data_IF_842847853137
#
_entry.id   IF_842847853137
#
_cell.length_a   1.000
_cell.length_b   1.000
_cell.length_c   1.000
_cell.angle_alpha   90.00
_cell.angle_beta   90.00
_cell.angle_gamma   90.00
#
_symmetry.space_group_name_H-M   'P 1'
#
loop_
_entity.id
_entity.type
_entity.pdbx_description
1 polymer ?
#
# COMPACT_ATOMS: atom_id res chain seq x y z
N UNK A 1 10.09 2.02 21.96
CA UNK A 1 9.94 0.49 22.00
C UNK A 1 10.09 1.09 20.06
N UNK A 2 10.74 0.78 19.58
CA UNK A 2 11.37 1.09 18.01
C UNK A 2 9.83 0.66 17.26
N UNK A 3 9.13 1.31 16.90
CA UNK A 3 8.07 0.57 15.58
C UNK A 3 8.34 -0.47 14.58
N UNK A 4 9.50 0.28 14.29
CA UNK A 4 10.52 -1.21 13.40
C UNK A 4 11.05 -2.42 13.43
N UNK A 5 11.22 -2.29 15.61
CA UNK A 5 11.56 -3.35 15.90
C UNK A 5 10.42 -4.75 15.90
N UNK A 6 9.38 -3.95 16.36
CA UNK A 6 8.03 -4.56 15.80
C UNK A 6 7.65 -5.26 15.13
N UNK A 7 7.92 -4.64 13.81
CA UNK A 7 7.42 -4.91 12.37
C UNK A 7 8.59 -6.23 11.69
N UNK A 8 9.44 -5.75 12.53
CA UNK A 8 10.69 -6.89 12.14
C UNK A 8 10.94 -8.47 13.14
N UNK A 9 10.08 -7.80 14.11
CA UNK A 9 9.54 -9.25 14.66
C UNK A 9 7.95 -9.66 14.68
N UNK A 10 7.31 -8.62 13.65
CA UNK A 10 5.70 -9.58 13.37
C UNK A 10 6.06 -10.35 11.65
N UNK A 11 6.86 -9.67 11.37
CA UNK A 11 7.54 -10.16 10.03
C UNK A 11 8.34 -11.45 10.46
N UNK A 12 9.30 -11.57 11.29
CA UNK A 12 10.38 -12.61 12.03
C UNK A 12 9.17 -13.83 12.55
N UNK A 13 8.17 -13.58 13.06
CA UNK A 13 7.20 -13.88 14.05
C UNK A 13 5.63 -14.53 13.12
N UNK A 14 5.61 -13.56 11.92
CA UNK A 14 4.76 -14.15 10.62
C UNK A 14 5.16 -14.35 9.27
N UNK A 15 6.47 -15.34 9.72
CA UNK A 15 6.59 -16.26 9.23
C UNK A 15 6.19 -17.39 9.60
N UNK A 16 4.45 -16.62 8.94
CA UNK A 16 3.50 -18.30 8.72
C UNK A 16 4.74 -19.33 7.91
N UNK A 17 4.65 -20.59 8.48
CA UNK A 17 5.35 -21.64 7.89
C UNK A 17 4.70 -21.68 6.94
N UNK A 18 4.75 -21.68 5.56
CA UNK A 18 4.54 -21.86 4.35
C UNK A 18 3.40 -23.42 4.18
N UNK A 19 4.01 -24.18 5.14
CA UNK A 19 3.52 -25.38 5.69
C UNK A 19 2.19 -25.29 6.38
N UNK A 20 2.09 -24.09 7.42
CA UNK A 20 0.71 -23.83 7.80
C UNK A 20 -0.12 -23.42 7.50
N UNK A 21 0.01 -22.49 6.58
CA UNK A 21 -0.36 -22.14 5.56
C UNK A 21 -0.97 -22.86 4.38
N UNK A 22 -0.29 -23.84 4.18
CA UNK A 22 -0.83 -24.70 3.36
C UNK A 22 -2.48 -25.23 3.36
N UNK A 23 -2.99 -23.96 3.40
CA UNK A 23 -4.67 -24.48 2.75
C UNK A 23 -4.35 -25.50 1.35
N UNK A 24 -4.58 -26.46 1.73
CA UNK A 24 -5.46 -27.36 0.98
C UNK A 24 -5.98 -26.66 -0.05
N UNK A 25 -5.68 -26.39 -1.40
CA UNK A 25 -6.49 -25.59 -2.46
C UNK A 25 -8.15 -25.94 -2.48
N UNK A 26 -8.27 -24.66 -2.08
CA UNK A 26 -10.13 -24.97 -2.36
C UNK A 26 -10.26 -25.68 -3.28
N UNK A 27 -11.21 -26.87 -3.52
CA UNK A 27 -11.18 -27.67 -4.65
C UNK A 27 -12.43 -26.45 -4.99
N UNK A 28 -11.75 -25.45 -5.93
CA UNK A 28 -12.91 -24.61 -6.75
C UNK A 28 -12.11 -25.36 -7.87
N UNK A 29 -13.14 -25.53 -8.61
CA UNK A 29 -13.67 -25.43 -9.98
C UNK A 29 -13.16 -24.25 -11.15
N UNK A 30 -12.83 -23.28 -10.29
CA UNK A 30 -12.52 -22.14 -11.05
C UNK A 30 -10.85 -22.44 -11.25
N UNK A 31 -10.49 -21.96 -12.37
CA UNK A 31 -9.50 -21.87 -13.19
C UNK A 31 -8.55 -20.89 -12.46
N UNK A 32 -8.85 -20.13 -11.81
CA UNK A 32 -8.27 -18.97 -11.05
C UNK A 32 -8.19 -18.76 -9.58
N UNK A 33 -6.95 -19.37 -9.34
CA UNK A 33 -6.81 -19.42 -7.28
C UNK A 33 -8.17 -18.14 -6.77
N UNK A 34 -8.95 -18.28 -5.77
CA UNK A 34 -9.37 -17.42 -5.09
C UNK A 34 -8.33 -16.19 -4.23
N UNK A 35 -8.13 -15.12 -4.65
CA UNK A 35 -7.82 -13.65 -4.00
C UNK A 35 -7.77 -14.00 -2.30
N UNK A 36 -6.87 -14.08 -1.88
CA UNK A 36 -6.48 -14.34 -0.14
C UNK A 36 -6.24 -13.01 0.05
N UNK A 37 -4.95 -12.40 -0.52
CA UNK A 37 -4.02 -11.30 0.15
C UNK A 37 -4.40 -10.05 -0.41
N UNK A 38 -4.56 -9.27 -0.34
CA UNK A 38 -4.54 -7.62 -0.65
C UNK A 38 -3.18 -7.35 -0.87
N UNK A 39 -2.44 -6.58 -1.82
CA UNK A 39 -1.75 -5.78 -1.34
C UNK A 39 -1.66 -3.99 -1.92
N UNK A 40 -1.27 -3.18 -0.82
CA UNK A 40 -1.66 -1.97 -0.84
C UNK A 40 -0.16 -1.21 -1.44
N UNK A 41 -0.31 -0.39 -2.21
CA UNK A 41 0.87 0.84 -1.41
C UNK A 41 0.12 2.26 -1.25
N UNK A 42 0.63 2.94 -0.08
CA UNK A 42 0.68 3.70 0.32
C UNK A 42 1.39 4.71 -0.40
N UNK A 43 1.69 5.87 -0.47
CA UNK A 43 2.75 6.97 -1.51
C UNK A 43 1.58 8.36 -1.10
N UNK A 44 2.38 9.31 -1.57
CA UNK A 44 2.01 10.34 -1.84
C UNK A 44 2.64 11.48 -3.13
N UNK A 45 2.51 12.72 -2.99
CA UNK A 45 3.29 13.69 -4.19
C UNK A 45 4.85 13.51 -3.30
N UNK A 46 5.76 13.22 -4.09
CA UNK A 46 7.19 12.56 -4.34
C UNK A 46 7.87 13.66 -3.56
N UNK A 47 7.89 15.26 -3.94
CA UNK A 47 8.78 16.25 -3.20
C UNK A 47 8.35 16.12 -1.40
N UNK A 48 7.03 16.37 -1.45
CA UNK A 48 6.43 16.27 0.05
C UNK A 48 6.72 14.81 0.72
N UNK A 49 6.76 13.81 0.17
CA UNK A 49 7.28 12.47 0.81
C UNK A 49 8.30 12.27 0.86
N UNK A 50 9.05 13.28 0.30
CA UNK A 50 11.05 13.14 0.95
C UNK A 50 10.84 14.11 1.70
N UNK A 51 10.05 15.62 1.85
CA UNK A 51 10.16 16.35 3.12
C UNK A 51 10.31 15.93 4.23
N UNK A 52 8.98 15.11 4.48
CA UNK A 52 8.49 14.44 5.25
C UNK A 52 9.71 13.50 5.88
N UNK A 53 10.47 12.51 5.14
CA UNK A 53 10.95 11.77 5.44
C UNK A 53 12.75 12.22 5.72
N UNK A 54 13.10 13.12 5.07
CA UNK A 54 14.33 13.75 4.99
C UNK A 54 14.46 15.35 5.15
N UNK A 55 13.62 15.84 5.35
CA UNK A 55 13.39 17.42 5.39
C UNK A 55 14.02 18.49 4.42
N UNK A 56 14.56 18.79 4.69
CA UNK A 56 15.73 19.85 3.60
C UNK A 56 17.37 18.97 3.12
N UNK A 57 17.44 17.77 3.55
CA UNK A 57 18.39 17.24 3.40
C UNK A 57 18.79 16.84 2.44
N UNK A 58 19.69 16.68 1.28
CA UNK A 58 20.29 16.25 -0.38
C UNK A 58 19.66 15.06 -0.45
N UNK A 59 18.98 14.33 -0.93
CA UNK A 59 18.87 13.13 -1.13
C UNK A 59 19.47 12.58 -2.51
N UNK A 60 20.48 11.77 -2.72
CA UNK A 60 20.92 11.44 -3.81
C UNK A 60 20.30 9.82 -4.18
N UNK A 61 19.76 10.01 -5.50
CA UNK A 61 19.14 9.26 -6.10
C UNK A 61 19.65 8.27 -7.00
N UNK A 62 21.09 8.07 -7.47
CA UNK A 62 21.71 7.48 -8.29
C UNK A 62 22.29 6.26 -7.44
N UNK A 63 22.28 5.05 -8.18
CA UNK A 63 22.08 3.53 -7.69
C UNK A 63 23.44 3.36 -6.80
N UNK A 64 24.22 3.84 -6.78
CA UNK A 64 25.47 3.77 -6.13
C UNK A 64 25.33 5.21 -4.73
N UNK A 65 24.72 5.66 -4.77
CA UNK A 65 25.15 7.32 -3.93
C UNK A 65 25.35 7.19 -2.71
N UNK A 66 26.25 7.65 -1.96
CA UNK A 66 26.00 7.51 -0.25
C UNK A 66 24.78 8.21 0.47
N UNK A 67 24.09 7.91 1.04
CA UNK A 67 23.35 8.46 1.54
C UNK A 67 23.36 8.25 3.41
N UNK A 68 24.49 8.02 3.34
CA UNK A 68 24.69 7.40 5.22
C UNK A 68 24.82 9.00 6.15
N UNK A 69 24.68 10.19 5.81
CA UNK A 69 24.06 11.29 6.28
C UNK A 69 23.22 11.11 6.07
N UNK A 70 21.91 10.69 6.32
CA UNK A 70 20.85 11.08 5.87
C UNK A 70 19.65 10.87 7.30
N UNK A 71 19.25 11.38 8.27
CA UNK A 71 18.73 11.43 9.05
C UNK A 71 17.04 11.19 9.35
N UNK A 72 16.44 10.00 9.29
CA UNK A 72 15.00 10.20 9.21
C UNK A 72 14.27 11.25 10.55
N UNK A 73 13.13 11.41 9.40
CA UNK A 73 12.67 12.83 10.14
C UNK A 73 11.38 11.88 11.54
N UNK A 74 10.91 12.44 12.17
CA UNK A 74 10.00 11.58 13.14
C UNK A 74 8.52 12.23 12.25
N UNK A 75 8.29 13.23 11.25
CA UNK A 75 6.88 13.09 10.38
C UNK A 75 6.94 11.94 9.81
N UNK A 76 7.94 11.42 9.25
CA UNK A 76 7.67 10.09 8.06
C UNK A 76 7.56 8.85 9.04
N UNK A 77 7.64 8.83 10.26
CA UNK A 77 7.27 7.50 11.17
C UNK A 77 6.00 7.71 11.58
N UNK A 78 5.50 9.17 11.98
CA UNK A 78 4.59 9.31 12.63
C UNK A 78 3.05 9.20 11.64
N UNK A 79 3.54 9.40 9.73
CA UNK A 79 2.87 9.19 9.27
C UNK A 79 2.64 7.52 8.97
N UNK A 80 3.73 6.73 8.81
CA UNK A 80 3.39 5.54 8.97
C UNK A 80 2.77 5.12 9.77
N UNK A 81 2.72 5.42 11.11
CA UNK A 81 2.07 5.05 12.59
C UNK A 81 0.64 5.25 12.36
N UNK A 82 0.11 6.32 11.51
CA UNK A 82 -1.50 6.33 11.15
C UNK A 82 -1.81 5.82 10.55
N UNK A 83 -1.00 5.49 9.27
CA UNK A 83 -1.76 4.67 8.20
C UNK A 83 -1.66 3.38 8.82
N UNK A 84 -0.36 2.93 9.60
CA UNK A 84 -0.70 1.48 9.99
C UNK A 84 -2.28 1.47 11.02
N UNK A 85 -2.49 2.48 11.65
CA UNK A 85 -3.56 2.68 12.66
C UNK A 85 -4.71 2.83 12.28
N UNK A 86 -4.73 3.32 10.85
CA UNK A 86 -5.97 3.45 9.87
C UNK A 86 -6.44 1.98 9.08
N UNK A 87 -5.10 1.07 8.71
CA UNK A 87 -5.36 -0.56 8.40
C UNK A 87 -6.04 -1.28 9.45
N UNK A 88 -5.48 -1.20 10.83
CA UNK A 88 -5.69 -1.99 11.76
C UNK A 88 -7.32 -1.27 12.07
N UNK A 89 -7.69 -0.26 12.08
CA UNK A 89 -9.51 0.39 12.44
C UNK A 89 -9.74 -0.67 11.39
N UNK A 90 -9.47 -0.67 10.39
CA UNK A 90 -10.06 -1.15 8.92
C UNK A 90 -10.05 -2.63 8.58
N UNK A 91 -9.27 -3.09 8.92
CA UNK A 91 -8.77 -4.93 8.82
C UNK A 91 -8.93 -5.84 9.97
N UNK A 92 -8.35 -5.05 11.12
CA UNK A 92 -8.07 -5.71 12.08
C UNK A 92 -6.75 -6.24 12.24
N UNK A 93 -6.02 -5.90 13.12
CA UNK A 93 -4.37 -6.33 13.81
C UNK A 93 -4.07 -7.33 12.90
N UNK A 94 -5.07 -8.42 13.21
CA UNK A 94 -4.59 -10.16 13.55
C UNK A 94 -4.84 -10.03 11.58
N UNK A 95 -4.84 -9.48 10.72
CA UNK A 95 -5.43 -9.50 9.41
C UNK A 95 -4.51 -8.67 8.72
N UNK A 96 -3.31 -7.89 8.91
CA UNK A 96 -2.21 -7.33 8.27
C UNK A 96 -1.04 -7.98 8.92
N UNK A 97 -0.64 -8.63 7.79
CA UNK A 97 0.42 -9.85 7.86
C UNK A 97 2.07 -9.10 6.87
N UNK A 98 2.00 -8.03 6.40
CA UNK A 98 2.91 -7.40 6.40
C UNK A 98 2.64 -5.77 6.09
N UNK A 99 3.37 -5.12 6.53
CA UNK A 99 3.97 -3.77 6.93
C UNK A 99 5.39 -3.17 6.38
N UNK A 100 5.58 -2.30 5.45
CA UNK A 100 6.93 -2.40 5.01
C UNK A 100 7.07 -0.44 4.71
N UNK A 101 7.65 0.02 5.21
CA UNK A 101 7.82 1.60 5.17
C UNK A 101 9.39 1.57 4.19
N UNK A 102 9.11 2.20 2.91
CA UNK A 102 10.28 2.00 1.74
C UNK A 102 11.08 3.90 2.08
N UNK A 103 11.92 3.88 2.25
CA UNK A 103 12.96 5.00 2.21
C UNK A 103 13.93 4.68 1.39
N UNK A 104 14.54 3.78 0.46
CA UNK A 104 15.31 3.41 0.00
C UNK A 104 15.23 3.68 -1.46
N UNK A 105 14.08 3.96 -1.65
CA UNK A 105 13.79 3.96 -3.21
C UNK A 105 13.07 5.77 -4.09
N UNK A 106 12.99 6.35 -4.97
CA UNK A 106 12.80 7.63 -5.44
C UNK A 106 12.05 8.20 -4.79
N UNK A 107 10.72 7.74 -4.17
CA UNK A 107 9.41 8.25 -3.38
C UNK A 107 9.20 7.64 -2.34
N UNK A 108 9.37 7.87 -1.21
CA UNK A 108 8.58 7.05 0.31
C UNK A 108 7.68 6.68 0.32
N UNK A 109 7.52 5.47 0.35
CA UNK A 109 6.34 5.03 0.65
C UNK A 109 5.73 3.40 1.27
N UNK A 110 4.42 3.09 1.34
CA UNK A 110 4.41 2.10 2.33
C UNK A 110 3.70 0.78 2.11
N UNK A 111 4.69 0.00 2.26
CA UNK A 111 3.81 -1.23 1.64
C UNK A 111 2.99 -2.06 2.63
N UNK A 112 1.58 -2.17 2.20
CA UNK A 112 0.95 -3.29 3.19
C UNK A 112 0.26 -4.44 2.80
N UNK A 113 0.36 -5.57 3.17
CA UNK A 113 -0.13 -6.78 2.94
C UNK A 113 -1.24 -7.22 4.11
N UNK A 114 -3.00 -7.52 3.41
CA UNK A 114 -3.90 -8.03 4.35
C UNK A 114 -4.35 -9.33 3.58
N UNK A 115 -4.74 -10.06 4.88
CA UNK A 115 -5.93 -11.24 4.95
C UNK A 115 -6.83 -11.13 5.05
N UNK A 116 -8.26 -10.99 4.96
CA UNK A 116 -9.08 -10.44 5.47
C UNK A 116 -9.83 -12.01 6.01
N UNK A 117 -9.38 -12.48 7.22
CA UNK A 117 -9.49 -13.55 7.90
C UNK A 117 -10.61 -13.17 8.78
N UNK A 118 -11.80 -13.73 8.55
CA UNK A 118 -12.99 -13.60 9.46
C UNK A 118 -14.19 -14.70 9.49
N UNK A 119 -14.88 -14.96 10.62
CA UNK A 119 -15.86 -16.17 10.67
C UNK A 119 -17.19 -15.96 9.78
N UNK A 120 -17.06 -17.15 9.02
CA UNK A 120 -18.41 -17.29 8.28
C UNK A 120 -19.48 -17.31 8.58
N UNK A 121 -20.65 -16.20 8.79
CA UNK A 121 -21.95 -16.96 9.80
C UNK A 121 -22.88 -17.70 9.65
N UNK A 122 -22.69 -18.19 8.63
CA UNK A 122 -23.38 -19.81 8.58
C UNK A 122 -22.75 -21.05 8.83
N UNK A 123 -21.71 -21.16 9.29
CA UNK A 123 -20.49 -22.37 9.46
C UNK A 123 -20.03 -21.84 10.38
N UNK A 124 -19.77 -21.08 11.13
CA UNK A 124 -19.14 -20.63 12.36
C UNK A 124 -17.22 -21.31 12.06
N UNK A 125 -16.81 -21.15 10.78
CA UNK A 125 -15.28 -21.51 10.59
C UNK A 125 -14.81 -19.93 10.04
N UNK A 126 -13.50 -19.88 10.25
CA UNK A 126 -12.69 -19.40 10.08
C UNK A 126 -12.64 -19.04 8.16
N UNK A 127 -12.46 -18.24 7.79
CA UNK A 127 -12.00 -17.65 6.25
C UNK A 127 -11.50 -16.71 5.65
N UNK A 128 -11.22 -16.64 4.65
CA UNK A 128 -10.82 -15.82 4.02
C UNK A 128 -12.06 -14.95 3.38
N UNK A 129 -12.46 -13.60 4.24
CA UNK A 129 -13.70 -12.82 3.77
C UNK A 129 -13.50 -11.93 2.47
N UNK A 130 -13.15 -12.05 1.41
CA UNK A 130 -12.46 -11.43 0.47
C UNK A 130 -13.95 -10.42 0.27
N UNK A 131 -15.13 -10.59 -0.18
CA UNK A 131 -15.79 -10.03 -0.75
C UNK A 131 -16.10 -9.03 0.34
N UNK A 132 -16.64 -9.31 1.66
CA UNK A 132 -16.92 -8.87 2.61
C UNK A 132 -16.32 -7.53 2.85
N UNK A 133 -15.13 -7.76 2.64
CA UNK A 133 -13.90 -6.39 2.62
C UNK A 133 -13.31 -6.05 1.71
N UNK A 134 -13.36 -6.11 0.66
CA UNK A 134 -12.60 -5.74 -0.90
C UNK A 134 -14.28 -5.64 -1.97
N UNK A 135 -15.32 -6.42 -2.14
CA UNK A 135 -16.33 -6.46 -2.58
C UNK A 135 -16.56 -7.60 -3.84
N UNK A 136 -17.96 -8.11 -4.25
CA UNK A 136 -17.81 -9.03 -4.68
C UNK A 136 -17.86 -9.03 -6.18
N UNK A 137 -17.86 -7.82 -7.04
CA UNK A 137 -18.10 -7.42 -7.88
C UNK A 137 -17.17 -6.62 -8.13
N UNK A 138 -16.77 -6.11 -9.80
CA UNK A 138 -16.32 -5.10 -10.26
C UNK A 138 -16.67 -3.48 -9.63
N UNK A 139 -18.42 -3.73 -9.82
CA UNK A 139 -18.93 -2.00 -9.18
C UNK A 139 -18.66 -1.50 -7.64
N UNK A 140 -18.53 -3.21 -7.05
CA UNK A 140 -18.57 -2.76 -5.53
C UNK A 140 -17.43 -2.71 -5.25
N UNK A 141 -16.24 -3.27 -5.91
CA UNK A 141 -14.87 -3.15 -5.36
C UNK A 141 -14.42 -1.76 -6.01
N UNK A 142 -15.09 -1.10 -7.26
CA UNK A 142 -14.34 0.47 -7.33
C UNK A 142 -15.34 1.92 -6.40
N UNK A 143 -16.61 1.45 -5.80
CA UNK A 143 -16.88 1.84 -4.61
C UNK A 143 -16.44 1.79 -3.29
N UNK A 144 -15.85 0.38 -2.78
CA UNK A 144 -14.91 0.66 -1.83
C UNK A 144 -13.75 1.04 -1.95
N UNK A 145 -13.09 1.37 -3.30
CA UNK A 145 -11.64 1.81 -3.28
C UNK A 145 -12.09 3.48 -3.25
N UNK A 146 -12.80 3.87 -3.62
CA UNK A 146 -13.29 4.95 -3.77
C UNK A 146 -13.24 5.70 -2.69
N UNK A 147 -14.08 4.79 -2.03
CA UNK A 147 -14.41 5.46 -0.18
C UNK A 147 -13.16 4.93 0.55
N UNK A 148 -12.21 4.01 0.47
CA UNK A 148 -10.89 3.95 0.96
C UNK A 148 -9.83 5.13 1.20
N UNK A 149 -10.13 5.44 -0.64
CA UNK A 149 -9.33 6.77 -0.75
C UNK A 149 -9.70 8.05 0.28
N UNK A 150 -11.23 8.35 0.13
CA UNK A 150 -11.38 9.24 0.79
C UNK A 150 -11.30 9.18 2.10
N UNK A 151 -11.63 8.34 2.85
CA UNK A 151 -11.44 7.85 4.56
C UNK A 151 -9.45 8.15 4.44
N UNK A 152 -8.73 7.41 3.70
CA UNK A 152 -7.15 7.69 4.19
C UNK A 152 -7.04 9.16 4.07
N UNK A 153 -7.63 9.51 3.13
CA UNK A 153 -6.97 11.26 3.11
C UNK A 153 -7.91 12.02 4.12
N UNK A 154 -8.77 11.78 4.78
CA UNK A 154 -10.00 12.47 5.32
C UNK A 154 -8.80 12.03 6.96
N UNK A 155 -8.53 10.95 7.08
CA UNK A 155 -8.08 10.23 8.51
C UNK A 155 -6.60 10.75 8.85
N UNK A 156 -6.14 10.67 7.57
CA UNK A 156 -4.18 10.64 7.87
C UNK A 156 -3.81 11.39 6.53
N UNK A 157 -4.08 11.23 5.62
CA UNK A 157 -3.14 12.13 4.27
C UNK A 157 -3.51 13.77 5.10
N UNK A 158 -4.19 13.96 4.86
CA UNK A 158 -5.07 15.52 5.62
C UNK A 158 -3.94 16.37 6.19
N UNK A 159 -3.69 15.75 7.41
CA UNK A 159 -2.57 15.87 8.73
C UNK A 159 -1.34 16.12 7.99
N UNK A 160 -0.77 15.79 6.88
CA UNK A 160 0.48 15.57 6.19
C UNK A 160 0.64 16.68 5.11
N UNK A 161 -0.32 17.01 5.10
CA UNK A 161 0.14 18.00 3.30
C UNK A 161 -0.62 17.13 2.21
N UNK A 162 -0.92 16.26 2.47
CA UNK A 162 -1.16 14.95 1.38
C UNK A 162 -1.90 15.07 0.75
N UNK A 163 -2.38 15.55 -0.46
CA UNK A 163 -3.50 15.97 -1.59
C UNK A 163 -4.42 14.42 -1.85
N UNK A 164 -5.54 14.10 -1.68
CA UNK A 164 -6.41 13.07 -2.18
C UNK A 164 -6.32 13.41 -3.56
N UNK A 165 -5.73 12.62 -4.51
CA UNK A 165 -5.74 12.41 -5.56
C UNK A 165 -7.00 12.40 -6.30
N UNK A 166 -6.95 13.19 -7.80
CA UNK A 166 -8.22 13.31 -8.24
C UNK A 166 -8.85 11.79 -9.08
N UNK A 167 -10.43 12.14 -9.15
CA UNK A 167 -11.16 10.83 -9.34
C UNK A 167 -10.37 10.83 -10.99
N UNK A 168 -10.44 9.75 -11.08
CA UNK A 168 -10.29 9.47 -12.82
C UNK A 168 -12.10 9.23 -13.20
N UNK A 169 -12.91 9.41 -13.01
CA UNK A 169 -14.09 9.39 -13.63
C UNK A 169 -14.14 10.14 -14.48
N UNK A 170 -14.59 9.85 -15.97
CA UNK A 170 -14.69 10.66 -17.33
C UNK A 170 -13.34 10.81 -17.92
N UNK A 171 -12.43 10.14 -17.32
CA UNK A 171 -11.19 10.48 -17.69
C UNK A 171 -10.72 9.12 -19.10
N UNK A 172 -10.29 9.23 -19.57
CA UNK A 172 -9.95 7.88 -20.54
C UNK A 172 -8.27 7.48 -20.17
N UNK A 173 -8.26 7.40 -18.85
CA UNK A 173 -6.50 6.79 -18.47
C UNK A 173 -6.90 5.61 -19.13
N UNK A 174 -5.53 5.18 -19.61
CA UNK A 174 -4.89 4.09 -20.03
C UNK A 174 -3.85 3.55 -18.97
N UNK A 175 -4.04 2.67 -18.43
CA UNK A 175 -3.18 2.10 -17.63
C UNK A 175 -1.66 1.20 -18.50
N UNK A 176 -1.11 1.93 -18.68
CA UNK A 176 0.36 1.85 -19.41
C UNK A 176 1.30 1.27 -18.47
N UNK A 177 2.18 -0.19 -19.04
CA UNK A 177 2.77 -0.63 -17.75
C UNK A 177 4.19 0.42 -17.63
N UNK A 178 4.83 0.21 -17.08
CA UNK A 178 6.21 1.60 -16.99
C UNK A 178 6.64 1.70 -18.68
N UNK A 179 6.86 0.61 -18.95
CA UNK A 179 7.63 0.90 -20.02
C UNK A 179 7.21 1.89 -21.15
N UNK A 180 6.08 1.50 -21.25
CA UNK A 180 4.68 2.47 -22.29
C UNK A 180 4.85 3.65 -21.63
N UNK A 181 4.48 3.94 -20.20
CA UNK A 181 4.37 5.03 -19.46
C UNK A 181 5.71 6.05 -20.10
N UNK A 182 7.03 5.56 -19.55
CA UNK A 182 8.34 5.93 -19.61
C UNK A 182 8.23 7.07 -21.25
N UNK A 183 8.18 5.64 -22.41
CA UNK A 183 7.84 6.41 -23.52
C UNK A 183 7.11 7.15 -24.26
N UNK A 184 5.58 7.60 -23.28
CA UNK A 184 4.63 8.64 -23.48
C UNK A 184 5.65 9.45 -23.27
N UNK A 185 6.14 9.90 -21.66
CA UNK A 185 6.91 11.04 -20.96
C UNK A 185 7.78 11.30 -21.90
N UNK A 186 8.43 10.75 -22.62
CA UNK A 186 9.28 10.77 -23.32
C UNK A 186 9.27 11.50 -24.88
N UNK A 187 7.84 10.84 -25.44
CA UNK A 187 7.52 11.71 -26.27
C UNK A 187 6.90 13.23 -26.23
N UNK A 188 6.28 13.37 -24.86
CA UNK A 188 5.44 14.55 -24.69
C UNK A 188 6.52 15.61 -24.35
N UNK A 189 7.97 15.26 -23.35
CA UNK A 189 8.30 16.14 -23.18
C UNK A 189 9.48 16.54 -24.51
N UNK A 190 9.75 15.91 -25.64
CA UNK A 190 10.52 16.29 -26.74
C UNK A 190 9.42 17.13 -27.72
N UNK A 191 7.81 17.20 -27.28
CA UNK A 191 7.27 17.98 -28.40
C UNK A 191 6.98 19.41 -27.77
N UNK A 192 7.75 19.45 -25.84
CA UNK A 192 7.22 20.86 -25.77
C UNK A 192 8.80 21.65 -26.07
N UNK A 193 9.93 20.83 -25.94
CA UNK A 193 10.72 21.06 -26.60
C UNK A 193 10.91 21.96 -27.80
N UNK A 194 10.01 21.23 -28.79
CA UNK A 194 10.05 22.20 -30.39
C UNK A 194 8.74 23.06 -30.48
#
# INVERSE_FOLDING_TARGET
MNIFQTFLRATKQGTYRSDELSWKPFKSNSKIPPNCCAKFVFGGNHDRTLEMAFGNQSVYLEKSADNSHLHRYEEIENWAKDVYDWCTNRYGRENIVGFQVHLDESSPHIHTQIVPVGIRPKSGRECVMWSAKFGKDRYEYGRILKEMHTSLYEDVGSKYGLERGDSIDGRNVQHLNKRDYIRKLTKEAKQAEM
#
